data_IF_187132817692
#
_entry.id   IF_187132817692
#
_cell.length_a   1.000
_cell.length_b   1.000
_cell.length_c   1.000
_cell.angle_alpha   90.00
_cell.angle_beta   90.00
_cell.angle_gamma   90.00
#
_symmetry.space_group_name_H-M   'P 1'
#
loop_
_entity.id
_entity.type
_entity.pdbx_description
1 polymer ?
#
# COMPACT_ATOMS: atom_id res chain seq x y z
N UNK A 1 -8.41 30.02 -11.66
CA UNK A 1 -8.04 29.45 -10.46
C UNK A 1 -7.17 28.15 -10.83
N UNK A 2 -5.42 28.30 -10.21
CA UNK A 2 -5.16 27.44 -10.57
C UNK A 2 -5.01 26.14 -9.70
N UNK A 3 -5.02 25.35 -10.27
CA UNK A 3 -5.19 23.64 -9.71
C UNK A 3 -4.06 23.10 -9.30
N UNK A 4 -3.67 22.24 -8.51
CA UNK A 4 -2.53 22.14 -8.04
C UNK A 4 -1.95 20.85 -9.33
N UNK A 5 -0.43 21.44 -10.01
CA UNK A 5 0.13 20.98 -11.25
C UNK A 5 0.14 19.45 -11.08
N UNK A 6 0.55 18.50 -12.52
CA UNK A 6 1.25 17.34 -12.31
C UNK A 6 2.58 17.28 -11.40
N UNK A 7 2.95 16.29 -10.50
CA UNK A 7 4.53 16.19 -11.08
C UNK A 7 5.12 16.40 -12.14
N UNK A 8 4.54 15.12 -13.05
CA UNK A 8 5.03 14.73 -14.44
C UNK A 8 5.52 16.44 -15.03
N UNK A 9 4.48 17.45 -14.86
CA UNK A 9 4.16 18.51 -15.75
C UNK A 9 5.12 19.38 -15.20
N UNK A 10 5.84 19.69 -14.04
CA UNK A 10 6.87 20.59 -13.36
C UNK A 10 8.21 19.66 -13.61
N UNK A 11 8.41 18.44 -13.14
CA UNK A 11 9.84 17.69 -13.58
C UNK A 11 9.80 17.03 -15.14
N UNK A 12 9.36 17.12 -15.94
CA UNK A 12 9.17 16.74 -17.39
C UNK A 12 10.96 16.49 -18.25
N UNK A 13 11.78 16.92 -17.83
CA UNK A 13 12.80 17.03 -17.97
C UNK A 13 13.76 16.20 -17.21
N UNK A 14 13.55 16.04 -15.88
CA UNK A 14 14.08 15.79 -14.31
C UNK A 14 13.52 14.70 -14.03
N UNK A 15 13.55 13.28 -14.41
CA UNK A 15 13.10 12.31 -13.99
C UNK A 15 13.61 11.72 -12.55
N UNK A 16 14.77 12.21 -12.27
CA UNK A 16 15.16 11.77 -10.91
C UNK A 16 14.42 12.98 -9.90
N UNK A 17 14.17 14.09 -10.53
CA UNK A 17 13.88 14.95 -9.59
C UNK A 17 12.13 15.01 -9.23
N UNK A 18 11.44 14.26 -10.36
CA UNK A 18 10.14 13.75 -10.28
C UNK A 18 10.04 12.96 -9.26
N UNK A 19 11.06 11.66 -8.83
CA UNK A 19 11.00 10.68 -8.27
C UNK A 19 11.54 11.06 -6.80
N UNK A 20 12.31 11.98 -6.66
CA UNK A 20 12.17 12.88 -5.14
C UNK A 20 11.18 13.24 -4.84
N UNK A 21 10.84 14.34 -5.60
CA UNK A 21 9.11 15.29 -5.53
C UNK A 21 8.11 13.65 -5.25
N UNK A 22 8.31 12.88 -5.81
CA UNK A 22 6.68 11.85 -5.31
C UNK A 22 7.24 11.71 -4.22
N UNK A 23 8.42 11.38 -3.68
CA UNK A 23 8.79 10.33 -2.13
C UNK A 23 8.94 11.68 -1.23
N UNK A 24 9.39 13.03 -1.44
CA UNK A 24 9.86 14.13 0.21
C UNK A 24 8.77 14.36 0.57
N UNK A 25 7.82 14.46 -0.40
CA UNK A 25 6.87 15.54 0.08
C UNK A 25 6.01 15.12 1.31
N UNK A 26 5.17 16.18 1.84
CA UNK A 26 4.27 15.98 3.18
C UNK A 26 3.15 16.49 2.59
N UNK A 27 1.85 15.89 2.46
CA UNK A 27 0.99 16.60 2.69
C UNK A 27 0.67 17.41 3.87
N UNK A 28 -0.05 18.55 4.01
CA UNK A 28 -0.90 19.22 5.19
C UNK A 28 -1.06 18.29 5.88
N UNK A 29 -0.73 17.38 6.82
CA UNK A 29 -1.76 17.38 7.70
C UNK A 29 -3.04 17.56 8.52
N UNK A 30 -4.28 17.07 8.43
CA UNK A 30 -5.22 17.11 8.82
C UNK A 30 -5.81 18.43 9.63
N UNK A 31 -6.53 19.21 8.65
CA UNK A 31 -7.37 20.22 9.16
C UNK A 31 -8.54 19.64 10.05
N UNK A 32 -8.91 20.39 11.23
CA UNK A 32 -10.05 20.50 11.61
C UNK A 32 -10.88 21.50 10.74
N UNK A 33 -12.31 21.05 10.58
CA UNK A 33 -13.65 21.86 10.11
C UNK A 33 -13.33 23.50 10.02
N UNK A 34 -13.47 24.16 8.79
CA UNK A 34 -13.08 25.60 9.05
C UNK A 34 -14.85 25.86 9.20
N UNK A 35 -14.85 27.30 9.92
CA UNK A 35 -16.52 27.90 10.90
C UNK A 35 -17.65 27.63 9.44
N UNK A 36 -17.00 27.90 7.99
CA UNK A 36 -17.95 27.81 6.83
C UNK A 36 -18.67 26.36 6.82
N UNK A 37 -18.08 25.33 7.09
CA UNK A 37 -18.33 23.94 6.52
C UNK A 37 -19.50 23.86 7.46
N UNK A 38 -19.14 24.62 9.29
CA UNK A 38 -19.96 24.24 10.36
C UNK A 38 -21.54 24.87 9.79
N UNK A 39 -21.75 25.76 8.39
CA UNK A 39 -23.07 26.50 8.35
C UNK A 39 -23.96 25.27 7.69
N UNK A 40 -23.73 24.65 7.56
CA UNK A 40 -24.45 23.40 6.92
C UNK A 40 -24.49 22.12 8.25
N UNK A 41 -23.92 22.49 9.19
CA UNK A 41 -24.43 21.06 10.45
C UNK A 41 -25.81 22.16 11.31
N UNK A 42 -27.16 21.26 11.43
CA UNK A 42 -28.05 21.74 12.66
C UNK A 42 -27.62 21.98 13.63
N UNK A 43 -26.67 22.76 14.24
CA UNK A 43 -26.44 22.66 15.65
C UNK A 43 -26.94 23.98 16.29
N UNK A 44 -27.74 23.05 17.73
CA UNK A 44 -28.81 23.99 18.53
C UNK A 44 -27.81 24.54 19.14
N UNK A 45 -28.33 26.21 19.41
CA UNK A 45 -27.97 27.32 20.37
C UNK A 45 -28.74 27.41 21.58
N UNK A 46 -28.16 27.53 22.39
CA UNK A 46 -28.99 27.71 23.89
C UNK A 46 -29.53 28.95 23.82
N UNK A 47 -30.69 29.57 24.48
CA UNK A 47 -30.45 31.62 24.69
C UNK A 47 -29.99 32.02 24.63
N UNK A 48 -28.68 31.96 24.80
CA UNK A 48 -27.60 33.20 25.02
C UNK A 48 -26.62 32.81 23.65
N UNK A 49 -27.33 32.06 22.94
CA UNK A 49 -26.30 32.10 21.44
C UNK A 49 -25.09 31.22 21.22
N UNK A 50 -25.12 30.77 22.58
CA UNK A 50 -23.47 29.45 22.59
C UNK A 50 -24.23 28.31 21.54
N UNK A 51 -22.98 27.63 21.79
CA UNK A 51 -23.53 26.02 21.13
C UNK A 51 -24.35 25.20 21.87
N UNK A 52 -24.84 24.71 22.38
CA UNK A 52 -25.23 23.55 23.28
C UNK A 52 -24.22 22.40 23.74
N UNK A 53 -24.23 21.53 24.55
CA UNK A 53 -23.32 20.72 25.08
C UNK A 53 -23.58 19.54 23.92
N UNK A 54 -24.56 18.58 23.62
CA UNK A 54 -24.88 18.36 22.59
C UNK A 54 -24.23 18.86 21.27
N UNK A 55 -24.48 19.90 20.44
CA UNK A 55 -23.98 20.43 19.11
C UNK A 55 -22.16 20.17 19.38
N UNK A 56 -22.09 20.62 20.73
CA UNK A 56 -20.16 20.60 20.72
C UNK A 56 -19.79 19.04 20.76
N UNK A 57 -20.57 18.52 21.64
CA UNK A 57 -20.22 17.26 21.38
C UNK A 57 -20.33 16.55 19.76
N UNK A 58 -21.32 16.93 19.59
CA UNK A 58 -21.15 16.42 17.81
C UNK A 58 -20.57 17.26 16.93
N UNK A 59 -20.63 18.18 17.32
CA UNK A 59 -18.94 18.95 16.95
C UNK A 59 -17.49 18.57 16.90
N UNK A 60 -17.51 17.71 18.25
CA UNK A 60 -16.13 16.93 18.71
C UNK A 60 -16.21 15.92 17.63
N UNK A 61 -17.36 14.95 18.14
CA UNK A 61 -17.40 13.91 17.44
C UNK A 61 -17.22 13.58 15.73
N UNK A 62 -18.12 14.88 15.00
CA UNK A 62 -17.62 15.84 13.40
C UNK A 62 -15.85 15.96 13.60
N UNK A 63 -15.20 16.60 14.39
CA UNK A 63 -13.88 16.89 13.86
C UNK A 63 -12.92 15.89 14.43
N UNK A 64 -13.62 14.45 15.09
CA UNK A 64 -12.98 13.57 15.06
C UNK A 64 -13.24 12.32 13.56
N UNK A 65 -14.58 12.90 13.13
CA UNK A 65 -14.89 11.91 11.99
C UNK A 65 -13.89 12.59 10.79
N UNK A 66 -13.63 14.14 10.53
CA UNK A 66 -12.92 14.63 9.85
C UNK A 66 -11.48 14.63 9.61
N UNK A 67 -11.13 13.50 10.59
CA UNK A 67 -9.46 12.96 10.35
C UNK A 67 -8.72 12.64 9.13
N UNK A 68 -8.68 13.92 8.19
CA UNK A 68 -7.81 13.49 6.90
C UNK A 68 -6.81 12.90 7.13
N UNK A 69 -6.27 12.23 7.81
CA UNK A 69 -5.12 11.86 8.17
C UNK A 69 -4.79 10.34 7.46
N UNK A 70 -5.62 9.44 7.28
CA UNK A 70 -5.79 8.51 6.56
C UNK A 70 -6.02 8.49 5.07
N UNK A 71 -6.49 9.86 4.40
CA UNK A 71 -5.89 10.77 3.27
C UNK A 71 -4.52 10.54 2.60
N UNK A 72 -4.30 11.40 3.68
CA UNK A 72 -2.22 11.83 3.58
C UNK A 72 -1.65 10.99 3.51
N UNK A 73 -2.12 9.46 4.47
CA UNK A 73 -1.62 8.04 4.51
C UNK A 73 -1.71 7.78 3.32
N UNK A 74 -2.62 7.32 2.49
CA UNK A 74 -3.01 6.71 1.02
C UNK A 74 -1.89 7.43 0.37
N UNK A 75 -2.32 8.59 0.47
CA UNK A 75 -1.70 9.10 -0.80
C UNK A 75 0.07 9.45 -1.01
N UNK A 76 0.31 9.54 0.57
CA UNK A 76 1.60 8.73 0.65
C UNK A 76 2.16 7.38 0.90
N UNK A 77 1.60 6.84 0.30
CA UNK A 77 2.06 5.07 -0.06
C UNK A 77 1.82 4.99 -1.46
N UNK A 78 0.18 5.74 -2.11
CA UNK A 78 0.45 5.81 -3.29
C UNK A 78 1.35 6.03 -4.56
N UNK A 79 2.22 7.26 -3.68
CA UNK A 79 3.26 8.03 -4.51
C UNK A 79 4.31 7.00 -3.85
N UNK A 80 4.61 6.37 -3.12
CA UNK A 80 5.33 5.45 -3.26
C UNK A 80 5.51 4.38 -4.23
N UNK A 81 4.20 3.72 -3.95
CA UNK A 81 4.06 2.83 -5.30
C UNK A 81 4.05 3.35 -6.18
N UNK A 82 3.28 4.26 -6.67
CA UNK A 82 3.66 4.57 -8.35
C UNK A 82 4.99 5.04 -8.51
N UNK A 83 5.99 5.80 -7.41
CA UNK A 83 7.43 5.74 -7.52
C UNK A 83 8.41 4.18 -8.39
N UNK A 84 7.88 3.51 -7.66
CA UNK A 84 8.05 2.12 -7.46
C UNK A 84 7.77 1.14 -8.93
N UNK A 85 7.52 2.33 -9.70
CA UNK A 85 6.38 1.28 -10.80
C UNK A 85 5.11 0.80 -10.58
N UNK A 86 4.17 0.80 -9.54
CA UNK A 86 2.66 0.88 -9.46
C UNK A 86 2.20 1.41 -10.58
N UNK A 87 1.25 0.97 -11.16
CA UNK A 87 0.43 1.21 -12.00
C UNK A 87 -1.47 0.91 -11.86
N UNK A 88 -1.96 1.90 -12.31
CA UNK A 88 -3.37 1.94 -12.07
C UNK A 88 -3.55 1.08 -13.46
N UNK A 89 -2.86 0.64 -14.54
CA UNK A 89 -3.44 -0.01 -15.56
C UNK A 89 -3.69 -1.69 -15.46
N UNK A 90 -4.96 -1.91 -16.26
CA UNK A 90 -4.39 -3.70 -15.63
C UNK A 90 -3.53 -4.01 -16.52
N UNK A 91 -2.12 -4.25 -15.77
CA UNK A 91 -0.91 -5.32 -16.85
C UNK A 91 -0.97 -6.59 -15.98
N UNK A 92 -1.18 -7.36 -17.31
CA UNK A 92 -1.34 -8.54 -17.79
C UNK A 92 0.21 -8.95 -17.70
N UNK A 93 0.83 -9.24 -16.63
CA UNK A 93 2.40 -9.37 -17.35
C UNK A 93 2.58 -10.09 -18.54
N UNK A 94 3.74 -10.02 -18.66
CA UNK A 94 3.75 -11.15 -20.50
C UNK A 94 3.52 -12.74 -19.91
N UNK A 95 3.97 -13.06 -18.98
CA UNK A 95 3.60 -14.32 -18.39
C UNK A 95 1.92 -14.52 -17.32
N UNK A 96 0.78 -13.74 -17.76
CA UNK A 96 -0.45 -13.55 -16.55
C UNK A 96 -1.25 -14.73 -16.68
N UNK A 97 -0.36 -15.67 -15.75
CA UNK A 97 -1.27 -16.92 -15.22
C UNK A 97 -2.68 -16.84 -15.57
N UNK A 98 -3.43 -18.01 -16.49
CA UNK A 98 -4.89 -17.71 -16.25
C UNK A 98 -5.64 -17.77 -14.87
N UNK A 99 -6.40 -16.66 -14.44
CA UNK A 99 -6.74 -16.92 -12.85
C UNK A 99 -6.36 -15.59 -12.44
N UNK A 100 -5.00 -14.85 -12.66
CA UNK A 100 -5.01 -13.63 -12.42
C UNK A 100 -6.14 -12.27 -13.21
N UNK A 101 -7.41 -12.14 -12.55
CA UNK A 101 -8.70 -11.46 -13.16
C UNK A 101 -7.86 -10.42 -13.52
N UNK A 102 -8.16 -9.73 -14.56
CA UNK A 102 -7.90 -8.60 -15.44
C UNK A 102 -9.06 -8.09 -14.50
N UNK A 103 -8.69 -7.05 -13.74
CA UNK A 103 -9.72 -6.23 -12.78
C UNK A 103 -10.61 -5.37 -13.34
N UNK A 104 -11.80 -5.71 -13.25
CA UNK A 104 -13.21 -4.33 -14.00
C UNK A 104 -12.26 -3.35 -13.55
N UNK A 105 -11.68 -2.31 -14.14
CA UNK A 105 -11.11 -0.87 -14.37
C UNK A 105 -11.60 -0.47 -12.79
N UNK A 106 -10.40 0.38 -12.46
CA UNK A 106 -10.72 0.89 -11.20
C UNK A 106 -11.85 1.38 -10.97
N UNK A 107 -12.11 1.42 -9.46
CA UNK A 107 -13.60 2.32 -9.31
C UNK A 107 -13.70 3.64 -9.29
N UNK A 108 -14.59 4.79 -10.10
CA UNK A 108 -14.25 5.89 -9.86
C UNK A 108 -13.22 6.86 -9.04
N UNK A 109 -13.54 6.66 -7.91
CA UNK A 109 -13.40 6.81 -6.44
C UNK A 109 -11.50 6.63 -6.38
N UNK A 110 -11.25 5.36 -6.82
CA UNK A 110 -9.82 5.00 -6.66
C UNK A 110 -8.74 5.29 -7.80
N UNK A 111 -9.70 6.00 -9.04
CA UNK A 111 -8.58 6.50 -9.48
C UNK A 111 -8.52 7.85 -9.82
N UNK A 112 -9.35 8.91 -8.60
CA UNK A 112 -8.86 10.18 -8.45
C UNK A 112 -8.28 10.02 -7.41
N UNK A 113 -7.82 8.76 -6.67
CA UNK A 113 -6.70 8.81 -5.86
C UNK A 113 -5.21 8.64 -6.14
N UNK A 114 -5.73 7.63 -7.40
CA UNK A 114 -4.35 7.80 -8.14
C UNK A 114 -3.89 8.81 -8.84
N UNK A 115 -4.61 9.41 -9.49
CA UNK A 115 -4.38 10.89 -10.12
C UNK A 115 -4.15 12.62 -8.70
N UNK A 116 -4.68 12.01 -7.59
CA UNK A 116 -4.26 12.91 -6.94
C UNK A 116 -2.99 12.97 -6.19
N UNK A 117 -2.41 11.19 -6.26
CA UNK A 117 -1.13 10.63 -5.57
C UNK A 117 -0.11 11.01 -6.50
N UNK A 118 -0.22 11.72 -8.12
CA UNK A 118 0.16 12.41 -8.30
C UNK A 118 0.71 13.64 -9.17
N UNK A 119 -0.51 14.37 -8.43
CA UNK A 119 -0.12 15.93 -7.93
C UNK A 119 0.77 16.19 -7.19
N UNK A 120 1.07 17.75 -7.03
CA UNK A 120 2.15 17.80 -6.48
C UNK A 120 1.87 19.09 -5.35
N UNK A 121 1.46 17.96 -4.22
CA UNK A 121 0.29 18.82 -3.17
C UNK A 121 1.45 18.81 -2.45
N UNK A 122 0.94 19.57 -0.82
CA UNK A 122 1.87 19.37 0.09
C UNK A 122 2.74 20.89 0.42
N UNK A 123 2.49 21.89 -0.53
CA UNK A 123 2.94 22.85 -0.62
C UNK A 123 2.07 23.97 -0.26
N UNK A 124 0.50 23.86 -1.13
CA UNK A 124 -0.15 25.02 -0.52
C UNK A 124 -1.40 24.36 -0.26
N UNK A 125 -1.60 25.34 1.11
CA UNK A 125 -2.59 24.45 2.03
C UNK A 125 -4.09 24.76 1.65
N UNK A 126 -4.81 25.75 1.14
CA UNK A 126 -5.70 25.46 0.76
C UNK A 126 -6.32 24.79 -0.80
N UNK A 127 -5.55 24.57 -1.39
CA UNK A 127 -5.71 23.75 -2.53
C UNK A 127 -5.41 22.25 -2.36
N UNK A 128 -4.67 21.86 -1.02
CA UNK A 128 -4.29 20.33 -0.18
C UNK A 128 -5.99 20.12 -0.37
N UNK A 129 -5.94 21.45 0.96
CA UNK A 129 -7.35 20.99 1.18
C UNK A 129 -8.90 20.91 0.27
N UNK A 130 -9.18 21.50 -0.84
CA UNK A 130 -9.85 21.34 -1.52
C UNK A 130 -9.87 20.06 -2.44
N UNK A 131 -8.29 19.28 -2.94
CA UNK A 131 -8.19 18.12 -3.34
C UNK A 131 -8.55 16.77 -2.46
N UNK A 132 -8.48 17.33 -1.01
CA UNK A 132 -8.89 16.20 -0.03
C UNK A 132 -10.60 16.42 -0.23
N UNK A 133 -11.02 17.24 0.14
CA UNK A 133 -12.88 17.66 -0.14
C UNK A 133 -13.27 16.80 -1.22
N UNK A 134 -12.44 17.25 -2.25
CA UNK A 134 -13.35 16.62 -3.64
C UNK A 134 -13.27 14.42 -3.43
N UNK A 135 -11.69 14.21 -3.03
CA UNK A 135 -11.40 13.27 -2.47
C UNK A 135 -12.69 12.48 -1.57
N UNK A 136 -12.81 12.70 -0.48
CA UNK A 136 -14.07 12.82 0.27
C UNK A 136 -15.35 12.60 0.10
N UNK A 137 -15.99 14.04 -0.74
CA UNK A 137 -17.15 13.67 -1.91
C UNK A 137 -16.80 12.79 -2.73
N UNK A 138 -16.14 12.34 -3.44
CA UNK A 138 -16.08 10.91 -4.09
C UNK A 138 -16.15 9.37 -3.44
N UNK A 139 -15.83 9.36 -2.20
CA UNK A 139 -16.01 8.67 -1.21
C UNK A 139 -17.66 8.27 -0.78
N UNK A 140 -18.13 9.15 -0.39
CA UNK A 140 -19.63 9.49 0.08
C UNK A 140 -20.52 9.33 -0.66
N UNK A 141 -20.03 9.76 -1.91
CA UNK A 141 -21.77 10.04 -2.81
C UNK A 141 -22.14 11.12 -2.60
N UNK A 142 -21.37 12.28 -2.07
CA UNK A 142 -22.22 13.69 -2.06
C UNK A 142 -22.22 14.23 -0.77
N UNK A 143 -22.14 13.43 0.38
CA UNK A 143 -22.31 13.72 1.60
C UNK A 143 -21.01 13.58 2.73
N UNK A 144 -20.22 14.45 3.02
CA UNK A 144 -19.17 14.47 3.58
C UNK A 144 -19.13 14.01 5.22
N UNK A 145 -19.96 13.90 5.71
CA UNK A 145 -20.53 13.67 6.99
C UNK A 145 -20.33 12.07 7.79
N UNK A 146 -20.22 11.28 7.01
CA UNK A 146 -20.37 9.39 7.45
C UNK A 146 -19.40 8.95 7.65
N UNK A 147 -18.30 8.96 6.79
CA UNK A 147 -17.73 8.14 6.26
C UNK A 147 -16.25 7.91 7.33
N UNK A 148 -16.18 6.53 7.86
CA UNK A 148 -14.74 6.41 8.05
C UNK A 148 -13.49 6.90 7.24
N UNK A 149 -12.59 7.64 7.46
CA UNK A 149 -11.58 8.18 6.27
C UNK A 149 -10.40 7.90 7.23
N UNK A 150 -10.20 6.86 8.07
CA UNK A 150 -8.83 6.59 8.58
C UNK A 150 -8.60 5.36 7.68
N UNK A 151 -7.31 5.33 7.79
CA UNK A 151 -6.37 5.06 6.60
C UNK A 151 -6.59 3.17 6.93
N UNK A 152 -7.28 2.46 7.73
CA UNK A 152 -7.42 1.20 7.59
C UNK A 152 -8.41 1.11 6.68
N UNK A 153 -9.67 1.93 7.51
CA UNK A 153 -10.91 1.98 6.28
C UNK A 153 -11.22 2.54 4.71
N UNK A 154 -10.09 3.32 4.72
CA UNK A 154 -9.48 3.46 3.50
C UNK A 154 -9.02 2.65 2.44
N UNK A 155 -8.15 1.71 3.30
CA UNK A 155 -7.61 0.70 2.76
C UNK A 155 -8.71 -0.88 2.02
N UNK A 156 -9.63 -1.17 3.43
CA UNK A 156 -10.74 -1.55 2.84
C UNK A 156 -11.62 -1.15 1.74
N UNK A 157 -11.80 0.10 1.65
CA UNK A 157 -12.73 0.86 0.80
C UNK A 157 -11.87 0.42 -1.01
N UNK A 158 -10.42 1.09 -0.67
CA UNK A 158 -9.54 0.90 -2.07
C UNK A 158 -9.28 -0.47 -2.16
N UNK A 159 -10.57 -1.44 -2.25
CA UNK A 159 -10.17 -2.60 -2.22
C UNK A 159 -9.75 -3.21 -4.31
N UNK A 160 -10.10 -2.66 -5.07
CA UNK A 160 -9.55 -2.78 -6.27
C UNK A 160 -7.91 -2.37 -6.19
N UNK A 161 -7.39 -1.49 -5.80
CA UNK A 161 -5.91 -1.07 -5.44
C UNK A 161 -5.01 -2.08 -4.78
N UNK A 162 -5.76 -2.17 -3.61
CA UNK A 162 -4.94 -2.53 -2.42
C UNK A 162 -4.99 -4.55 -2.27
N UNK A 163 -6.26 -5.01 -2.46
CA UNK A 163 -6.59 -6.13 -2.14
C UNK A 163 -6.87 -6.98 -3.52
N UNK A 164 -7.35 -6.42 -4.48
CA UNK A 164 -7.60 -7.58 -6.09
C UNK A 164 -6.43 -7.27 -6.56
N UNK A 165 -5.58 -6.01 -6.61
CA UNK A 165 -4.85 -5.90 -7.92
C UNK A 165 -3.52 -7.18 -7.84
N UNK A 166 -3.12 -7.31 -9.26
CA UNK A 166 -2.42 -8.60 -9.21
C UNK A 166 -1.01 -8.04 -9.04
N UNK A 167 -0.52 -7.02 -8.46
CA UNK A 167 0.64 -6.11 -8.33
C UNK A 167 1.60 -6.83 -7.04
N UNK A 168 0.25 -6.42 -6.16
CA UNK A 168 0.24 -7.19 -4.75
C UNK A 168 -0.17 -8.89 -4.40
N UNK A 169 -0.86 -9.92 -5.97
CA UNK A 169 -0.97 -11.41 -5.63
C UNK A 169 0.56 -11.97 -5.63
N UNK A 170 0.59 -12.36 -4.39
CA UNK A 170 1.93 -13.26 -4.64
C UNK A 170 1.43 -14.70 -4.48
N UNK A 171 0.46 -15.45 -4.04
CA UNK A 171 -0.29 -16.39 -4.55
C UNK A 171 -1.22 -16.52 -5.85
N UNK A 172 -0.79 -17.08 -6.82
CA UNK A 172 -1.52 -17.79 -8.01
C UNK A 172 -3.14 -18.38 -7.42
N UNK A 173 -3.76 -17.98 -8.23
CA UNK A 173 -5.28 -18.48 -8.13
C UNK A 173 -5.29 -20.27 -8.59
N UNK A 174 -4.17 -20.23 -9.13
CA UNK A 174 -4.43 -21.93 -9.08
C UNK A 174 -3.76 -22.74 -8.29
N UNK A 175 -4.16 -23.80 -7.82
CA UNK A 175 -3.58 -25.04 -6.89
C UNK A 175 -3.47 -26.19 -7.42
N UNK A 176 -2.92 -27.59 -7.45
CA UNK A 176 -2.31 -28.47 -7.82
C UNK A 176 -2.92 -29.53 -5.80
N UNK A 177 -3.77 -30.57 -6.44
CA UNK A 177 -3.95 -31.82 -5.40
C UNK A 177 -3.28 -32.91 -6.64
N UNK A 178 -2.64 -33.52 -5.35
CA UNK A 178 -2.38 -34.98 -6.09
C UNK A 178 -3.06 -36.13 -5.15
N UNK A 179 -4.27 -36.69 -6.20
CA UNK A 179 -5.16 -37.35 -5.42
C UNK A 179 -4.70 -38.84 -5.85
N UNK A 180 -4.57 -39.77 -4.66
CA UNK A 180 -3.90 -40.95 -4.70
C UNK A 180 -5.35 -41.79 -5.17
N UNK A 181 -5.43 -42.62 -5.73
CA UNK A 181 -6.42 -43.44 -6.16
C UNK A 181 -6.65 -44.71 -5.52
N UNK A 182 -7.30 -45.40 -5.23
CA UNK A 182 -7.77 -46.73 -4.29
C UNK A 182 -6.72 -48.06 -4.59
N UNK A 183 -6.26 -47.70 -6.22
CA UNK A 183 -4.83 -48.85 -6.84
C UNK A 183 -3.63 -48.09 -6.66
N UNK A 184 -3.87 -46.99 -5.99
CA UNK A 184 -2.12 -47.05 -6.01
C UNK A 184 -1.41 -45.68 -6.85
N UNK A 185 -2.83 -45.37 -7.90
CA UNK A 185 -2.26 -44.73 -9.21
C UNK A 185 -2.39 -42.80 -8.45
N UNK A 186 -1.15 -41.98 -8.98
CA UNK A 186 -1.58 -40.89 -8.58
C UNK A 186 -1.69 -39.69 -9.80
N UNK A 187 -3.15 -39.07 -9.60
CA UNK A 187 -3.58 -38.57 -10.30
C UNK A 187 -3.17 -37.56 -10.10
N UNK A 188 -2.82 -36.02 -10.73
CA UNK A 188 -2.89 -34.06 -10.82
C UNK A 188 -4.33 -33.91 -11.34
N UNK A 189 -4.62 -33.27 -9.98
CA UNK A 189 -5.88 -32.24 -10.37
C UNK A 189 -5.20 -30.54 -10.20
N UNK A 190 -5.69 -30.08 -11.04
CA UNK A 190 -5.52 -28.52 -10.92
C UNK A 190 -7.16 -28.14 -10.92
N UNK A 191 -6.84 -26.83 -10.68
CA UNK A 191 -8.17 -26.09 -9.81
C UNK A 191 -7.78 -24.72 -9.18
N UNK A 192 -8.42 -23.80 -9.23
CA UNK A 192 -9.57 -22.69 -9.47
C UNK A 192 -9.61 -22.28 -7.67
N UNK A 193 -8.60 -21.61 -6.44
CA UNK A 193 -9.07 -21.23 -5.58
C UNK A 193 -10.15 -20.59 -5.52
N UNK A 194 -11.35 -20.77 -4.63
CA UNK A 194 -12.11 -19.71 -4.62
C UNK A 194 -12.05 -18.40 -4.26
N UNK A 195 -12.62 -17.48 -4.99
CA UNK A 195 -12.28 -15.78 -4.74
C UNK A 195 -11.52 -15.49 -3.32
N UNK A 196 -12.96 -16.07 -2.16
CA UNK A 196 -13.08 -15.16 -0.99
C UNK A 196 -10.90 -16.08 -0.47
N UNK A 197 -11.18 -17.72 -0.83
CA UNK A 197 -9.55 -17.62 -0.21
C UNK A 197 -8.20 -17.46 -1.03
N UNK A 198 -8.81 -17.06 -2.59
CA UNK A 198 -7.18 -16.50 -3.11
C UNK A 198 -7.05 -15.23 -2.56
N UNK A 199 -7.98 -14.18 -1.84
CA UNK A 199 -8.36 -13.43 -1.14
C UNK A 199 -7.46 -13.41 0.24
N UNK A 200 -7.67 -13.84 1.06
CA UNK A 200 -7.20 -14.77 1.68
C UNK A 200 -6.07 -15.06 2.13
N UNK A 201 -5.89 -15.80 1.39
CA UNK A 201 -4.10 -16.62 1.20
C UNK A 201 -2.88 -15.13 1.08
N UNK A 202 -3.50 -14.48 0.16
CA UNK A 202 -2.65 -12.89 -0.05
C UNK A 202 -2.75 -11.95 1.01
N UNK A 203 -3.77 -12.08 1.89
CA UNK A 203 -3.22 -11.08 3.11
C UNK A 203 -2.75 -11.65 4.24
N UNK A 204 -1.11 -11.00 4.20
CA UNK A 204 0.03 -11.42 4.20
C UNK A 204 -0.29 -10.61 6.13
N UNK A 205 -0.25 -11.58 7.40
CA UNK A 205 -0.04 -11.22 8.64
C UNK A 205 0.75 -11.98 9.37
N UNK A 206 1.59 -11.41 9.89
CA UNK A 206 2.79 -12.11 10.89
C UNK A 206 3.59 -10.96 12.13
N UNK A 207 4.18 -11.72 13.15
CA UNK A 207 4.82 -10.69 14.02
C UNK A 207 6.32 -10.98 14.07
N UNK A 208 6.66 -10.54 15.17
CA UNK A 208 7.90 -10.08 15.05
C UNK A 208 8.76 -11.52 15.95
N UNK A 209 8.19 -12.60 16.12
CA UNK A 209 8.53 -13.95 16.54
C UNK A 209 9.37 -14.73 15.96
N UNK A 210 9.78 -14.68 14.23
CA UNK A 210 10.50 -15.31 13.41
C UNK A 210 10.93 -14.16 12.57
N UNK A 211 11.90 -14.39 11.81
CA UNK A 211 12.20 -13.50 10.44
C UNK A 211 11.53 -13.23 9.80
N UNK A 212 10.52 -12.28 9.09
CA UNK A 212 9.73 -11.86 7.89
C UNK A 212 10.09 -12.95 6.54
N UNK A 213 11.29 -13.72 6.19
CA UNK A 213 11.43 -14.00 5.30
C UNK A 213 10.94 -15.77 5.72
N UNK A 214 11.02 -16.19 6.77
CA UNK A 214 10.78 -17.45 7.45
C UNK A 214 9.21 -17.63 7.08
N UNK A 215 8.84 -16.25 7.84
CA UNK A 215 7.20 -16.25 8.25
C UNK A 215 6.97 -16.69 6.96
N UNK A 216 6.97 -15.95 5.44
CA UNK A 216 6.68 -15.82 4.21
C UNK A 216 6.89 -17.18 3.65
N UNK A 217 8.05 -17.86 3.58
CA UNK A 217 8.86 -19.13 3.18
C UNK A 217 7.54 -20.31 4.33
N UNK A 218 7.63 -19.90 4.94
CA UNK A 218 6.91 -20.97 6.41
C UNK A 218 5.09 -21.01 5.71
N UNK A 219 4.27 -19.75 5.40
CA UNK A 219 3.10 -19.37 5.10
C UNK A 219 2.86 -19.85 3.46
N UNK A 220 3.71 -20.12 2.96
CA UNK A 220 3.65 -20.67 1.43
C UNK A 220 4.32 -22.06 1.19
N UNK A 221 4.99 -22.59 2.14
CA UNK A 221 5.37 -24.12 2.44
C UNK A 221 4.42 -25.22 3.22
N UNK A 222 3.26 -24.22 3.84
CA UNK A 222 2.08 -24.96 4.40
C UNK A 222 0.91 -25.56 3.32
N UNK A 223 1.31 -26.93 3.13
CA UNK A 223 0.89 -27.68 3.02
C UNK A 223 0.94 -29.31 2.68
N UNK A 224 2.23 -29.48 2.92
CA UNK A 224 2.65 -30.92 2.49
C UNK A 224 2.17 -31.73 3.84
N UNK A 225 1.60 -31.35 4.90
CA UNK A 225 0.73 -32.26 5.66
C UNK A 225 -0.47 -33.05 5.89
N UNK A 226 -1.56 -32.39 4.80
CA UNK A 226 -2.23 -33.01 4.62
C UNK A 226 -2.65 -32.75 3.00
N UNK A 227 -2.84 -34.02 2.30
CA UNK A 227 -2.22 -34.46 0.89
C UNK A 227 -3.18 -33.68 -0.33
N UNK A 228 -3.48 -32.04 0.22
CA UNK A 228 -4.52 -31.43 -0.70
C UNK A 228 -3.90 -29.92 -0.38
N UNK A 229 -3.26 -29.78 -1.47
CA UNK A 229 -3.31 -28.26 -2.18
C UNK A 229 -1.73 -27.49 -1.97
N UNK A 230 -1.31 -27.75 -3.28
CA UNK A 230 0.06 -26.85 -3.42
C UNK A 230 -0.42 -25.81 -4.20
N UNK A 231 0.10 -24.73 -3.09
CA UNK A 231 -0.10 -23.18 -4.27
C UNK A 231 0.63 -22.87 -4.65
N UNK A 232 0.83 -22.58 -6.01
CA UNK A 232 1.75 -21.62 -6.49
C UNK A 232 2.12 -20.37 -5.90
N UNK A 233 2.95 -19.85 -6.31
CA UNK A 233 3.72 -18.21 -6.11
C UNK A 233 3.68 -18.00 -7.19
N UNK A 234 3.98 -16.83 -6.89
CA UNK A 234 4.67 -15.79 -8.54
C UNK A 234 5.09 -14.38 -7.48
N UNK A 235 6.58 -14.15 -7.82
CA UNK A 235 7.16 -12.72 -7.31
C UNK A 235 6.01 -11.47 -7.49
N UNK A 236 5.58 -11.17 -6.47
CA UNK A 236 4.70 -9.63 -6.75
C UNK A 236 5.77 -8.97 -6.87
N UNK A 237 5.09 -7.62 -7.32
CA UNK A 237 5.81 -6.44 -7.71
C UNK A 237 6.14 -5.84 -6.24
N UNK A 238 4.68 -5.85 -5.43
CA UNK A 238 5.09 -5.07 -3.97
C UNK A 238 4.19 -5.89 -3.35
N UNK A 239 5.01 -6.15 -1.87
CA UNK A 239 4.58 -6.84 -0.28
C UNK A 239 3.44 -5.94 0.14
N UNK A 240 2.13 -5.91 0.76
CA UNK A 240 1.37 -5.20 2.13
C UNK A 240 1.29 -6.40 3.43
N UNK A 241 2.33 -6.39 4.38
CA UNK A 241 2.10 -7.28 5.10
C UNK A 241 1.39 -6.68 6.31
N UNK A 242 0.72 -6.70 7.43
CA UNK A 242 0.05 -6.68 8.49
C UNK A 242 1.29 -7.36 9.20
N UNK A 243 2.13 -6.54 10.68
CA UNK A 243 3.66 -6.89 10.98
C UNK A 243 2.77 -6.71 12.18
N UNK A 244 2.48 -7.19 13.43
CA UNK A 244 2.84 -7.34 15.00
C UNK A 244 3.86 -7.19 15.76
N UNK A 245 4.20 -5.95 16.29
CA UNK A 245 5.39 -6.22 17.19
C UNK A 245 5.07 -6.55 18.43
N UNK A 246 5.60 -7.69 18.94
CA UNK A 246 5.01 -8.24 20.67
C UNK A 246 6.05 -7.60 21.86
N UNK A 247 7.34 -8.39 21.07
CA UNK A 247 8.44 -8.17 22.06
C UNK A 247 9.88 -6.89 21.70
N UNK A 248 9.43 -6.44 20.12
CA UNK A 248 10.41 -5.45 19.90
C UNK A 248 11.81 -5.80 19.83
N UNK A 249 11.85 -6.64 19.51
CA UNK A 249 13.30 -7.46 19.23
C UNK A 249 14.07 -7.26 18.00
N UNK A 250 13.16 -7.37 16.69
CA UNK A 250 13.36 -6.97 15.58
C UNK A 250 13.74 -5.53 15.23
N UNK A 251 15.08 -5.23 14.49
CA UNK A 251 15.44 -3.97 14.18
C UNK A 251 14.74 -3.50 12.52
N UNK A 252 14.84 -2.39 12.25
CA UNK A 252 14.57 -2.41 10.85
C UNK A 252 15.90 -2.59 10.05
N UNK A 253 16.96 -2.74 10.22
CA UNK A 253 17.83 -4.30 9.74
C UNK A 253 17.54 -5.27 9.21
N UNK A 254 16.43 -5.92 10.09
CA UNK A 254 15.81 -7.28 9.98
C UNK A 254 14.98 -7.48 9.31
N UNK A 255 14.06 -6.42 9.16
CA UNK A 255 12.89 -6.07 8.30
C UNK A 255 12.88 -5.40 7.08
N UNK A 256 14.12 -5.33 6.85
CA UNK A 256 14.40 -3.83 5.47
C UNK A 256 14.25 -4.41 4.18
N UNK A 257 14.77 -5.84 4.13
CA UNK A 257 15.06 -7.08 3.31
C UNK A 257 14.75 -8.20 3.27
N UNK A 258 13.73 -8.57 3.02
CA UNK A 258 12.77 -9.97 3.20
C UNK A 258 13.44 -10.46 1.77
N UNK A 259 14.25 -11.89 1.85
CA UNK A 259 14.50 -13.27 1.04
C UNK A 259 13.23 -13.91 0.68
N UNK A 260 13.09 -14.60 0.04
CA UNK A 260 11.34 -15.07 -0.40
C UNK A 260 12.09 -16.48 -1.42
N UNK A 261 12.03 -17.26 -1.19
CA UNK A 261 12.64 -18.58 -1.76
C UNK A 261 11.12 -19.36 -2.03
N UNK A 262 9.78 -19.66 -2.97
CA UNK A 262 9.17 -20.34 -2.99
C UNK A 262 9.00 -21.26 -4.56
N UNK A 263 7.70 -22.23 -3.96
CA UNK A 263 7.57 -22.68 -4.72
C UNK A 263 6.87 -22.07 -5.97
N UNK A 264 7.22 -21.92 -7.47
CA UNK A 264 6.06 -21.39 -8.48
C UNK A 264 6.06 -22.27 -9.95
N UNK A 265 4.99 -22.16 -10.53
CA UNK A 265 4.73 -22.70 -11.90
C UNK A 265 4.87 -21.92 -13.12
N UNK A 266 5.55 -22.71 -14.49
CA UNK A 266 5.04 -22.25 -15.43
C UNK A 266 4.03 -22.42 -16.28
N UNK A 267 3.32 -21.74 -17.34
CA UNK A 267 1.95 -22.18 -17.95
C UNK A 267 2.00 -22.56 -19.15
N UNK A 268 1.32 -23.45 -19.86
CA UNK A 268 1.32 -23.17 -20.69
C UNK A 268 -0.25 -22.63 -21.28
N UNK A 269 -0.30 -21.55 -22.15
CA UNK A 269 -1.73 -20.85 -22.14
C UNK A 269 -2.86 -21.18 -23.86
N UNK A 270 -2.47 -22.23 -24.01
CA UNK A 270 -3.02 -22.67 -25.13
C UNK A 270 -4.72 -23.39 -24.96
N UNK A 271 -4.75 -23.57 -23.71
CA UNK A 271 -6.08 -23.90 -23.56
C UNK A 271 -6.88 -22.68 -22.68
N UNK A 272 -8.12 -21.86 -22.95
CA UNK A 272 -8.71 -20.98 -22.79
C UNK A 272 -9.59 -21.31 -21.82
N UNK A 273 -9.34 -22.62 -20.79
CA UNK A 273 -10.82 -22.93 -19.72
C UNK A 273 -9.84 -23.12 -18.41
N UNK A 274 -8.36 -24.04 -18.57
CA UNK A 274 -7.44 -24.23 -17.07
C UNK A 274 -6.06 -24.11 -17.87
N UNK A 275 -4.95 -23.32 -17.40
CA UNK A 275 -3.93 -23.29 -17.65
C UNK A 275 -3.17 -24.95 -17.60
N UNK A 276 -2.46 -24.96 -18.57
CA UNK A 276 -1.44 -26.25 -17.96
C UNK A 276 -0.59 -25.92 -17.42
N UNK A 277 0.16 -26.41 -16.32
CA UNK A 277 1.38 -26.75 -15.39
C UNK A 277 2.43 -26.83 -16.91
N UNK A 278 3.60 -26.63 -17.10
CA UNK A 278 4.44 -26.99 -17.89
C UNK A 278 5.69 -27.57 -17.20
N UNK A 279 6.15 -26.60 -16.38
CA UNK A 279 7.08 -26.96 -15.25
C UNK A 279 7.01 -26.31 -14.32
N UNK A 280 7.86 -27.39 -13.02
CA UNK A 280 7.61 -26.55 -11.70
C UNK A 280 8.52 -25.79 -11.46
N UNK A 281 8.85 -24.64 -10.63
CA UNK A 281 10.07 -23.50 -10.48
C UNK A 281 10.20 -22.86 -9.33
N UNK A 282 11.56 -22.76 -8.82
CA UNK A 282 11.86 -22.48 -7.33
C UNK A 282 11.80 -20.63 -7.95
N UNK A 283 10.62 -19.96 -7.18
CA UNK A 283 11.16 -18.42 -7.45
C UNK A 283 11.70 -18.19 -6.76
N UNK A 284 12.96 -17.15 -6.64
CA UNK A 284 13.94 -16.13 -5.74
C UNK A 284 13.31 -14.90 -6.32
N UNK A 285 12.90 -13.93 -5.15
CA UNK A 285 12.93 -13.21 -5.10
C UNK A 285 13.08 -12.17 -3.78
N UNK A 286 13.87 -10.70 -4.09
CA UNK A 286 14.44 -9.77 -2.76
C UNK A 286 13.50 -8.90 -2.70
N UNK A 287 12.89 -8.44 -1.73
CA UNK A 287 12.03 -6.82 -1.48
C UNK A 287 12.59 -6.43 -0.62
N UNK A 288 12.52 -5.24 -0.89
CA UNK A 288 13.05 -3.78 0.06
C UNK A 288 11.70 -2.97 0.35
N UNK A 289 12.03 -2.53 1.53
CA UNK A 289 10.90 -2.10 2.83
C UNK A 289 10.69 -0.45 2.29
N UNK A 290 9.71 -0.27 1.40
CA UNK A 290 9.86 1.41 1.25
C UNK A 290 8.93 2.18 2.02
N UNK A 291 8.12 2.01 2.73
CA UNK A 291 6.81 2.40 3.75
C UNK A 291 6.20 1.50 4.93
N UNK A 292 6.37 2.14 5.70
CA UNK A 292 5.77 1.74 7.60
C UNK A 292 4.82 2.89 7.96
N UNK A 293 3.59 2.07 7.56
CA UNK A 293 2.30 2.65 8.33
C UNK A 293 2.19 2.40 9.88
N UNK A 294 1.93 2.97 11.07
CA UNK A 294 1.33 2.88 12.24
C UNK A 294 0.09 2.31 12.31
N UNK A 295 -0.25 1.48 12.46
CA UNK A 295 -2.09 1.39 12.69
C UNK A 295 -2.41 0.59 13.75
N UNK A 296 -1.68 1.11 15.30
CA UNK A 296 -1.64 0.52 16.23
C UNK A 296 -2.94 1.52 16.94
N UNK A 297 -4.15 0.54 17.34
CA UNK A 297 -5.18 1.09 18.08
C UNK A 297 -4.72 1.97 19.22
N UNK A 298 -5.70 3.29 19.05
CA UNK A 298 -5.43 4.12 19.75
C UNK A 298 -4.10 4.96 19.76
N UNK A 299 -3.29 4.90 19.03
CA UNK A 299 -2.27 5.94 18.52
C UNK A 299 -2.79 6.70 16.68
N UNK A 300 -2.58 7.70 16.96
CA UNK A 300 -2.48 8.59 15.86
C UNK A 300 -1.55 7.51 14.43
N UNK A 301 -2.02 7.03 13.56
CA UNK A 301 -1.83 6.96 12.32
C UNK A 301 -0.43 8.04 11.85
N UNK A 302 0.68 7.21 11.62
CA UNK A 302 1.71 7.87 10.88
C UNK A 302 2.98 7.21 9.86
N UNK A 303 3.35 7.67 8.94
CA UNK A 303 3.64 7.38 7.85
C UNK A 303 5.26 7.20 7.90
N UNK A 304 6.19 6.46 7.96
CA UNK A 304 7.65 6.77 7.42
C UNK A 304 8.14 5.70 6.52
N UNK A 305 9.22 6.31 5.74
CA UNK A 305 9.54 5.79 4.38
C UNK A 305 10.84 5.85 4.56
N UNK A 306 11.26 4.96 3.74
CA UNK A 306 12.85 4.68 3.79
C UNK A 306 13.19 4.53 2.63
N UNK A 307 14.52 5.04 2.25
CA UNK A 307 15.64 4.52 1.42
C UNK A 307 15.88 3.30 1.30
N UNK A 308 16.49 2.34 0.00
CA UNK A 308 16.53 1.08 -0.23
C UNK A 308 17.63 0.77 0.73
N UNK A 309 18.83 1.47 1.10
CA UNK A 309 19.67 1.42 2.37
C UNK A 309 19.22 0.90 3.51
N UNK A 310 18.05 1.67 3.59
CA UNK A 310 17.27 1.20 4.92
C UNK A 310 17.19 2.76 5.79
N UNK A 311 18.04 3.46 5.13
CA UNK A 311 17.88 4.95 6.20
C UNK A 311 16.40 5.38 5.75
N UNK A 312 15.97 6.23 7.11
CA UNK A 312 14.50 6.55 7.02
C UNK A 312 15.03 7.87 6.14
N UNK A 313 14.21 8.39 5.24
CA UNK A 313 13.50 9.40 4.62
C UNK A 313 13.01 10.52 5.72
N UNK A 314 13.83 11.45 5.76
CA UNK A 314 13.20 12.43 6.48
C UNK A 314 13.12 13.82 4.73
N UNK A 315 11.80 14.37 4.77
CA UNK A 315 11.38 14.82 3.96
C UNK A 315 12.12 16.63 3.81
N UNK A 316 12.78 16.26 2.27
CA UNK A 316 13.58 17.50 2.25
C UNK A 316 12.97 17.97 1.17
N UNK A 317 13.10 19.11 1.01
CA UNK A 317 12.44 20.24 0.20
C UNK A 317 13.29 19.96 -1.24
N UNK A 318 12.26 19.73 -2.09
CA UNK A 318 12.97 19.44 -3.69
C UNK A 318 12.79 20.62 -4.42
N UNK A 319 13.58 21.34 -4.82
CA UNK A 319 13.76 22.72 -5.48
C UNK A 319 14.05 23.82 -5.03
N UNK A 320 14.07 25.09 -5.60
CA UNK A 320 13.62 26.84 -4.87
C UNK A 320 12.61 27.07 -5.05
N UNK A 321 11.98 26.95 -3.69
CA UNK A 321 11.06 27.88 -3.74
C UNK A 321 10.83 28.73 -2.52
N UNK A 322 10.69 29.66 -2.89
CA UNK A 322 11.22 31.00 -1.49
C UNK A 322 10.12 31.47 -1.36
N UNK A 323 10.01 30.70 0.16
CA UNK A 323 8.52 31.09 0.73
C UNK A 323 7.42 30.12 0.98
N UNK A 324 6.81 29.33 2.01
CA UNK A 324 6.93 29.31 3.22
C UNK A 324 6.71 28.21 3.80
N UNK A 325 7.26 27.78 4.96
CA UNK A 325 7.07 26.87 5.84
C UNK A 325 6.51 25.54 5.42
N UNK A 326 6.83 24.68 5.19
CA UNK A 326 6.07 23.43 5.74
C UNK A 326 5.11 23.67 6.85
N UNK A 327 3.86 23.33 7.31
CA UNK A 327 3.57 23.94 8.53
C UNK A 327 3.98 22.45 9.40
N UNK A 328 4.73 23.16 10.40
CA UNK A 328 5.21 22.04 11.73
C UNK A 328 4.02 21.57 12.41
N UNK A 329 3.30 20.66 12.06
CA UNK A 329 1.88 20.64 13.33
C UNK A 329 1.45 19.53 13.58
N UNK A 330 2.51 18.29 13.27
CA UNK A 330 2.63 16.87 14.04
C UNK A 330 3.74 16.18 14.39
N UNK A 331 4.78 17.06 14.16
CA UNK A 331 6.15 16.22 14.16
C UNK A 331 6.90 16.83 15.59
N UNK A 332 6.57 17.91 16.55
CA UNK A 332 6.86 18.46 17.39
C UNK A 332 6.89 17.60 18.61
N UNK A 333 5.89 17.35 18.43
CA UNK A 333 4.76 16.66 20.03
C UNK A 333 4.69 15.46 20.08
N UNK A 334 4.39 14.62 19.07
CA UNK A 334 4.50 13.30 19.46
C UNK A 334 5.65 12.64 19.33
N UNK A 335 5.58 11.41 20.49
CA UNK A 335 6.99 10.71 20.86
C UNK A 335 7.70 9.93 19.58
N UNK A 336 9.12 9.77 18.85
CA UNK A 336 8.66 9.42 17.83
C UNK A 336 9.08 7.86 17.65
N UNK A 337 7.69 7.36 16.89
CA UNK A 337 7.51 5.88 17.40
C UNK A 337 8.93 5.19 16.61
N UNK A 338 8.99 3.79 16.73
CA UNK A 338 10.24 3.01 16.23
C UNK A 338 9.17 1.64 15.80
N UNK A 339 9.68 1.11 14.83
CA UNK A 339 9.30 0.01 14.73
C UNK A 339 9.20 -0.90 15.39
N UNK A 340 10.73 -0.93 16.39
CA UNK A 340 10.47 -1.73 17.82
C UNK A 340 9.49 -1.13 18.67
N UNK A 341 8.87 -0.65 18.91
CA UNK A 341 7.70 -0.25 19.24
C UNK A 341 6.49 -1.55 19.35
N UNK A 342 6.24 -1.51 20.67
CA UNK A 342 5.15 -2.75 20.57
C UNK A 342 3.83 -1.75 20.11
N UNK A 343 3.26 -2.70 19.30
CA UNK A 343 2.17 -2.32 17.90
C UNK A 343 1.84 -2.89 16.95
N UNK A 344 1.09 -2.62 16.30
CA UNK A 344 0.66 -2.44 14.81
C UNK A 344 1.44 -1.80 13.78
N UNK A 345 1.39 -2.40 12.53
CA UNK A 345 1.97 -1.60 11.92
C UNK A 345 1.88 -2.43 9.99
N UNK A 346 1.64 -1.80 9.45
CA UNK A 346 1.04 -2.13 8.25
C UNK A 346 2.78 -1.66 7.40
N UNK A 347 3.67 -2.62 6.82
CA UNK A 347 4.76 -2.68 5.58
C UNK A 347 4.24 -2.83 4.39
N UNK A 348 5.08 -1.53 3.63
CA UNK A 348 4.99 -2.08 2.35
C UNK A 348 6.51 -2.06 1.34
N UNK A 349 6.56 -3.02 0.51
CA UNK A 349 7.91 -3.52 0.00
C UNK A 349 7.51 -3.73 -1.18
N UNK A 350 8.59 -3.08 -2.04
CA UNK A 350 8.54 -3.44 -3.51
C UNK A 350 9.97 -4.77 -4.19
N UNK A 351 9.65 -5.20 -5.30
CA UNK A 351 10.74 -6.20 -5.43
C UNK A 351 11.86 -5.61 -6.06
N UNK A 352 13.37 -5.82 -5.13
CA UNK A 352 14.58 -5.80 -6.62
C UNK A 352 14.15 -6.38 -7.53
N UNK A 353 14.30 -5.29 -9.24
CA UNK A 353 14.53 -6.57 -10.09
C UNK A 353 16.15 -6.05 -10.10
N UNK A 354 16.55 -7.15 -10.13
CA UNK A 354 17.94 -7.24 -10.56
C UNK A 354 18.35 -7.71 -11.80
N UNK A 355 18.92 -6.82 -12.64
CA UNK A 355 19.33 -7.10 -13.90
C UNK A 355 20.09 -8.39 -14.53
N UNK A 356 19.55 -8.78 -15.15
CA UNK A 356 20.41 -10.47 -15.55
C UNK A 356 22.10 -9.97 -15.55
N UNK A 357 22.92 -10.50 -15.03
CA UNK A 357 24.04 -10.76 -15.06
C UNK A 357 24.87 -9.78 -14.28
N UNK A 358 24.39 -9.12 -13.32
CA UNK A 358 24.83 -7.95 -12.38
C UNK A 358 25.58 -8.89 -10.88
N UNK A 359 26.81 -8.13 -10.57
CA UNK A 359 27.29 -8.90 -9.15
C UNK A 359 26.85 -8.40 -8.13
N UNK A 360 26.26 -9.94 -7.29
CA UNK A 360 25.80 -9.50 -5.61
C UNK A 360 26.74 -8.53 -4.99
N UNK A 361 27.71 -8.98 -5.10
CA UNK A 361 28.69 -8.14 -4.47
C UNK A 361 29.15 -6.33 -4.49
N UNK A 362 28.34 -5.79 -5.56
CA UNK A 362 28.17 -4.14 -5.90
C UNK A 362 26.85 -3.78 -5.49
N UNK A 363 26.03 -4.64 -4.63
CA UNK A 363 24.66 -4.40 -4.25
C UNK A 363 24.82 -3.31 -3.03
N UNK A 364 25.75 -2.53 -2.85
CA UNK A 364 25.61 -1.54 -1.41
C UNK A 364 26.13 -0.44 -1.98
N UNK A 365 26.37 0.15 -3.68
CA UNK A 365 26.04 1.50 -3.90
C UNK A 365 25.33 1.53 -5.10
N UNK A 366 24.14 2.71 -4.78
CA UNK A 366 22.84 3.32 -4.88
C UNK A 366 23.31 2.73 -6.70
N UNK A 367 22.36 1.68 -7.08
CA UNK A 367 22.21 1.50 -8.37
C UNK A 367 21.31 2.60 -8.99
N UNK A 368 21.65 3.36 -9.96
CA UNK A 368 20.62 4.74 -10.67
C UNK A 368 19.39 3.80 -10.96
N UNK A 369 18.12 4.07 -10.40
CA UNK A 369 17.07 3.34 -10.06
C UNK A 369 16.63 3.27 -11.73
N UNK A 370 17.26 2.64 -13.05
CA UNK A 370 16.44 2.33 -13.50
C UNK A 370 14.59 2.35 -14.10
N UNK A 371 14.43 3.18 -14.33
CA UNK A 371 12.97 4.05 -14.34
C UNK A 371 12.18 3.30 -14.95
N UNK A 372 10.77 2.72 -14.40
CA UNK A 372 9.70 1.55 -15.10
C UNK A 372 9.67 0.69 -16.76
N UNK A 373 9.76 -0.12 -16.00
CA UNK A 373 10.56 -1.26 -17.00
C UNK A 373 9.69 -0.90 -18.35
N UNK A 374 10.56 -1.70 -19.01
CA UNK A 374 10.39 -1.53 -20.72
C UNK A 374 9.66 -2.27 -21.01
#
# INVERSE_FOLDING_TARGET
>A
MDEIPNTADIYKNKEFHEILALRNIRPHYGTFLEETDIDNLDLTRNERGELTDESIQRLHNLRESYDTSGIDIILGVLRFLITFGYTSDNIPGPNSAPGRETIKRLMPFEKLFMVAARKDFGWDQEKDWKMKRELIESLSSGSICEDDTSFLALIGKLESLFKKHPQFHFVDRLFWNQIINKDGSAKTVTGLFPRLKFLELNELKFDDSSSLSDSLTAHFYLAEKTAFNQSFCHPSNFLRIHYKVKTGRRTIADIRKIYVEVPGAVYDDTDKTTPKVTSLEIWKSTYLLATVVNITPGRLPSLRKYWKNGQEMLPDQVGQHDKKFPCTGVDSHNTPWSVRDIGEYMLFYYREEIPDGWDSSEMNVDAPETSRGT
#
